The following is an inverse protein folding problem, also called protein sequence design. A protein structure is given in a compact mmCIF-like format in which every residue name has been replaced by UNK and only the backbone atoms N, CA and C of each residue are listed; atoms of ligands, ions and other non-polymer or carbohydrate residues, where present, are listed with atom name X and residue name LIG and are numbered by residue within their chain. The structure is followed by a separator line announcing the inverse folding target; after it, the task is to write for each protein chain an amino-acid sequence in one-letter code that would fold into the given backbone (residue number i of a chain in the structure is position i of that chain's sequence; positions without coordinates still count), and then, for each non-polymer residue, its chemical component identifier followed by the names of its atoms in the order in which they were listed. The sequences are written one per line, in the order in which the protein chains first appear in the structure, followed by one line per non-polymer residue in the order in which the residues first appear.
data_IF_332942775910
#
_entry.id   IF_332942775910
#
_cell.length_a   1.000
_cell.length_b   1.000
_cell.length_c   1.000
_cell.angle_alpha   90.00
_cell.angle_beta   90.00
_cell.angle_gamma   90.00
#
_symmetry.space_group_name_H-M   'P 1'
#
loop_
_entity.id
_entity.type
_entity.pdbx_description
1 polymer ?
#
# COMPACT_ATOMS: atom_id res chain seq x y z
N UNK A 1 -4.02 21.37 -19.66
CA UNK A 1 -4.17 20.41 -19.87
C UNK A 1 -4.63 19.46 -18.40
N UNK A 2 -5.28 19.32 -17.95
CA UNK A 2 -5.23 17.89 -16.35
C UNK A 2 -5.27 16.87 -16.49
N UNK A 3 -4.37 16.40 -17.04
CA UNK A 3 -4.37 14.13 -16.97
C UNK A 3 -4.80 14.28 -15.51
N UNK A 4 -5.80 14.17 -15.11
CA UNK A 4 -6.56 13.14 -13.75
C UNK A 4 -5.98 11.80 -14.28
N UNK A 5 -5.17 11.14 -13.54
CA UNK A 5 -4.86 9.61 -13.38
C UNK A 5 -6.07 9.00 -12.83
N UNK A 6 -6.62 8.01 -13.91
CA UNK A 6 -7.98 7.32 -13.73
C UNK A 6 -7.65 6.17 -12.36
N UNK A 7 -6.25 6.09 -12.89
CA UNK A 7 -5.86 4.76 -12.21
C UNK A 7 -4.30 5.37 -10.94
N UNK A 8 -4.23 4.40 -9.85
CA UNK A 8 -3.32 5.07 -8.52
C UNK A 8 -4.09 5.23 -7.42
N UNK A 9 -3.98 6.17 -6.56
CA UNK A 9 -3.98 6.09 -5.21
C UNK A 9 -5.10 7.74 -5.21
N UNK A 10 -6.48 7.76 -4.36
CA UNK A 10 -7.55 9.02 -4.50
C UNK A 10 -6.81 9.99 -2.94
N UNK A 11 -6.66 9.65 -2.23
CA UNK A 11 -6.29 10.12 -0.71
C UNK A 11 -4.95 9.11 -0.12
N UNK A 12 -4.27 9.57 0.62
CA UNK A 12 -3.53 9.02 1.51
C UNK A 12 -3.46 9.99 3.29
N UNK A 13 -4.00 8.36 4.16
CA UNK A 13 -3.65 8.81 5.56
C UNK A 13 -2.90 8.59 6.38
N UNK A 14 -2.48 9.02 7.23
CA UNK A 14 -1.21 8.45 8.21
C UNK A 14 -2.43 8.52 9.48
N UNK A 15 -2.67 7.83 10.95
CA UNK A 15 -3.37 8.11 12.28
C UNK A 15 -2.84 9.33 12.52
N UNK A 16 -4.11 9.78 12.86
CA UNK A 16 -4.08 11.16 13.33
C UNK A 16 -3.03 11.52 14.63
N UNK A 17 -3.01 10.11 16.03
CA UNK A 17 -2.06 10.59 16.83
C UNK A 17 -0.92 10.17 17.35
N UNK A 18 0.06 10.33 15.96
CA UNK A 18 1.45 9.81 16.33
C UNK A 18 2.29 11.31 16.10
N UNK A 19 3.68 11.27 16.44
CA UNK A 19 4.52 12.23 16.45
C UNK A 19 5.11 12.61 15.22
N UNK A 20 4.76 10.95 14.52
CA UNK A 20 5.61 11.16 13.14
C UNK A 20 4.81 11.02 11.69
N UNK A 21 3.53 11.36 11.96
CA UNK A 21 2.43 11.72 11.10
C UNK A 21 3.09 12.33 9.33
N UNK A 22 3.47 13.29 9.33
CA UNK A 22 4.13 13.98 8.14
C UNK A 22 5.27 12.70 7.54
N UNK A 23 5.95 11.70 8.28
CA UNK A 23 7.04 10.90 7.90
C UNK A 23 6.04 9.81 7.52
N UNK A 24 5.34 9.32 8.25
CA UNK A 24 4.38 8.15 7.55
C UNK A 24 4.06 8.61 6.14
N UNK A 25 3.29 9.95 6.07
CA UNK A 25 2.80 10.30 4.42
C UNK A 25 3.74 10.94 3.70
N UNK A 26 4.94 10.89 4.04
CA UNK A 26 6.27 10.97 2.71
C UNK A 26 6.35 9.82 2.67
N UNK A 27 6.57 8.75 3.16
CA UNK A 27 6.94 7.35 3.07
C UNK A 27 6.06 6.83 2.60
N UNK A 28 4.82 6.81 2.35
CA UNK A 28 3.76 6.29 1.47
C UNK A 28 3.41 6.74 0.38
N UNK A 29 3.56 8.60 0.10
CA UNK A 29 3.41 9.00 -0.49
C UNK A 29 4.94 8.57 -1.87
N UNK A 30 5.92 7.88 -1.09
CA UNK A 30 7.03 7.78 -2.06
C UNK A 30 7.11 6.41 -2.86
N UNK A 31 6.55 5.38 -1.67
CA UNK A 31 6.09 4.16 -2.08
C UNK A 31 4.82 4.05 -3.20
N UNK A 32 4.40 4.64 -3.24
CA UNK A 32 2.75 5.23 -4.35
C UNK A 32 3.64 5.33 -5.21
N UNK A 33 4.27 6.68 -5.63
CA UNK A 33 5.01 7.04 -6.50
C UNK A 33 5.82 5.93 -7.45
N UNK A 34 6.51 5.14 -6.80
CA UNK A 34 7.04 3.21 -7.34
C UNK A 34 6.42 2.71 -7.78
N UNK A 35 4.85 2.42 -7.05
CA UNK A 35 4.20 0.95 -7.61
C UNK A 35 3.51 1.54 -8.77
N UNK A 36 2.60 3.15 -8.92
CA UNK A 36 1.94 4.15 -9.36
C UNK A 36 2.32 3.35 -11.09
N UNK A 37 3.30 3.00 -11.63
CA UNK A 37 3.46 2.63 -13.30
C UNK A 37 2.80 1.51 -13.23
N UNK A 38 2.98 0.70 -12.09
CA UNK A 38 2.22 -0.82 -12.30
C UNK A 38 0.88 -0.88 -12.39
N UNK A 39 -0.02 0.15 -11.28
CA UNK A 39 -0.76 -0.15 -11.12
C UNK A 39 -2.03 0.49 -12.20
N UNK A 40 -0.83 1.22 -12.96
CA UNK A 40 -1.56 2.29 -14.31
C UNK A 40 -1.27 0.98 -15.48
N UNK A 41 -0.76 0.28 -15.43
CA UNK A 41 -0.94 -0.93 -16.44
C UNK A 41 -1.93 -2.31 -16.01
N UNK A 42 -2.03 -2.21 -14.76
CA UNK A 42 -3.05 -2.93 -13.95
C UNK A 42 -4.43 -3.11 -14.07
N UNK A 43 -4.46 -1.28 -14.37
CA UNK A 43 -5.67 -0.59 -14.28
C UNK A 43 -6.46 -0.20 -12.44
N UNK A 44 -5.08 -0.70 -12.03
CA UNK A 44 -5.41 -0.51 -10.65
C UNK A 44 -6.27 0.79 -9.60
N UNK A 45 -7.27 0.94 -9.21
CA UNK A 45 -7.39 2.40 -8.31
C UNK A 45 -7.75 2.10 -7.06
N UNK A 46 -7.39 2.64 -6.33
CA UNK A 46 -7.57 2.55 -5.25
C UNK A 46 -8.19 3.83 -4.57
N UNK A 47 -9.31 4.10 -3.89
CA UNK A 47 -9.18 5.76 -3.34
C UNK A 47 -8.97 6.19 -2.21
N UNK A 48 -8.43 5.27 -1.63
CA UNK A 48 -7.74 5.53 -0.76
C UNK A 48 -6.56 4.47 0.25
N UNK A 49 -5.36 4.77 0.73
CA UNK A 49 -4.24 4.73 1.12
C UNK A 49 -4.21 4.60 2.69
N UNK A 50 -4.45 4.10 3.68
CA UNK A 50 -4.34 4.60 4.73
C UNK A 50 -3.66 3.55 5.69
N UNK A 51 -2.94 4.27 6.64
CA UNK A 51 -2.14 3.70 7.95
C UNK A 51 -3.07 2.98 8.65
N UNK A 52 -2.82 1.26 9.04
CA UNK A 52 -3.35 0.73 10.13
C UNK A 52 -2.39 0.47 10.91
N UNK A 53 -3.05 0.11 12.05
CA UNK A 53 -2.55 -0.12 13.40
C UNK A 53 -2.33 -1.44 13.32
N UNK A 54 -1.07 -2.09 14.26
CA UNK A 54 -0.97 -3.52 14.49
C UNK A 54 -1.77 -3.92 15.41
N UNK A 55 -1.75 -3.34 16.93
CA UNK A 55 -3.04 -3.69 17.72
C UNK A 55 -4.23 -3.15 17.61
N UNK A 56 -4.74 -2.32 17.06
CA UNK A 56 -6.02 -2.45 16.44
C UNK A 56 -6.76 -3.93 15.28
N UNK A 57 -5.30 -3.95 14.26
CA UNK A 57 -5.81 -5.22 14.02
C UNK A 57 -4.45 -6.26 13.50
N UNK A 58 -4.60 -7.18 14.75
CA UNK A 58 -3.23 -8.39 14.96
C UNK A 58 -3.06 -8.64 13.50
N UNK A 59 -4.77 -9.45 13.02
CA UNK A 59 -4.93 -10.28 12.03
C UNK A 59 -4.69 -9.83 10.83
N UNK A 60 -4.33 -8.63 10.61
CA UNK A 60 -4.37 -7.74 9.23
C UNK A 60 -3.04 -8.25 8.59
N UNK A 61 -2.49 -9.33 8.28
CA UNK A 61 -1.52 -9.59 8.34
C UNK A 61 -0.57 -8.75 7.21
N UNK A 62 -1.46 -7.89 6.44
CA UNK A 62 -0.72 -6.80 5.52
C UNK A 62 -1.85 -6.29 5.17
N UNK A 63 -3.41 -6.00 5.24
CA UNK A 63 -4.54 -5.11 4.73
C UNK A 63 -6.00 -5.79 5.08
N UNK A 64 -6.48 -4.31 5.91
CA UNK A 64 -8.02 -4.40 5.47
C UNK A 64 -8.59 -3.58 4.07
N UNK A 65 -9.32 -4.70 3.29
CA UNK A 65 -10.23 -3.93 1.86
C UNK A 65 -11.54 -3.26 2.66
N UNK A 66 -11.71 -2.37 3.56
CA UNK A 66 -12.51 -1.91 4.30
C UNK A 66 -13.91 -1.44 3.68
N UNK A 67 -13.78 -1.55 2.42
CA UNK A 67 -14.93 -1.41 1.46
C UNK A 67 -14.14 -1.11 0.11
N UNK A 68 -14.78 -1.38 -1.17
CA UNK A 68 -14.18 -1.55 -2.79
C UNK A 68 -12.92 -0.77 -3.18
N UNK A 69 -12.64 0.43 -2.47
CA UNK A 69 -11.83 0.73 -2.89
C UNK A 69 -10.29 1.34 -1.87
N UNK A 70 -10.57 0.76 -0.49
CA UNK A 70 -9.51 1.45 0.37
C UNK A 70 -8.52 0.55 0.82
N UNK A 71 -7.24 0.49 0.95
CA UNK A 71 -6.28 0.17 1.26
C UNK A 71 -5.16 0.49 2.47
N UNK A 72 -5.39 -0.43 3.67
CA UNK A 72 -4.65 -0.50 4.50
C UNK A 72 -3.71 -0.99 4.49
N UNK A 73 -2.06 -0.30 4.97
CA UNK A 73 -0.92 -0.82 5.00
C UNK A 73 -0.41 -0.65 6.67
N UNK A 74 0.25 -1.65 7.03
CA UNK A 74 1.17 -1.72 8.47
C UNK A 74 2.39 -0.87 8.15
N UNK A 75 2.72 0.21 8.72
CA UNK A 75 3.50 1.28 8.32
C UNK A 75 5.10 0.94 9.77
N UNK A 76 4.18 1.05 11.02
CA UNK A 76 4.64 0.84 12.30
C UNK A 76 5.12 -0.91 12.78
N UNK A 77 5.84 -0.91 13.74
CA UNK A 77 6.09 -2.54 13.98
C UNK A 77 5.11 -2.50 15.01
N UNK A 78 5.33 -4.30 15.20
CA UNK A 78 3.77 -4.56 15.91
C UNK A 78 4.16 -4.42 17.30
N UNK A 79 5.72 -4.79 17.87
CA UNK A 79 5.89 -4.18 19.05
C UNK A 79 5.90 -2.68 19.82
N UNK A 80 5.90 -1.84 19.04
CA UNK A 80 6.43 -0.85 19.17
C UNK A 80 5.75 0.55 18.16
N UNK A 81 4.82 0.95 18.71
CA UNK A 81 3.98 1.93 17.65
C UNK A 81 4.67 2.89 17.22
N UNK A 82 5.70 3.35 18.07
CA UNK A 82 6.61 4.62 17.66
C UNK A 82 7.51 4.41 16.38
N UNK A 83 8.24 3.20 16.00
CA UNK A 83 8.87 2.63 15.70
C UNK A 83 8.32 2.58 14.15
N UNK A 84 8.72 3.14 12.91
CA UNK A 84 8.56 3.17 11.63
C UNK A 84 9.24 1.87 10.84
N UNK A 85 8.60 0.90 10.11
CA UNK A 85 9.39 -0.40 9.39
C UNK A 85 10.44 0.43 8.32
N UNK A 86 11.14 -0.27 8.41
CA UNK A 86 12.07 -0.36 6.50
C UNK A 86 10.88 -0.20 5.58
N UNK A 87 11.45 0.66 4.69
CA UNK A 87 10.47 0.88 3.50
C UNK A 87 10.51 -0.56 2.77
N UNK A 88 11.60 -1.22 2.55
CA UNK A 88 10.95 -2.96 2.23
C UNK A 88 9.90 -3.52 2.53
N UNK A 89 10.11 -3.29 4.01
CA UNK A 89 9.20 -3.96 4.49
C UNK A 89 7.59 -3.21 4.25
N UNK A 90 7.64 -1.98 4.92
CA UNK A 90 6.44 -1.37 4.20
C UNK A 90 5.86 -1.33 2.57
N UNK A 91 6.44 -1.40 1.56
CA UNK A 91 6.73 -1.64 -0.42
C UNK A 91 6.20 -3.21 -0.08
N UNK A 92 6.14 -4.18 0.63
CA UNK A 92 6.33 -5.77 0.90
C UNK A 92 4.40 -5.66 0.91
N UNK A 93 4.26 -5.13 2.47
CA UNK A 93 2.86 -4.40 2.64
C UNK A 93 1.91 -4.05 1.16
N UNK A 94 2.47 -3.33 0.75
CA UNK A 94 1.75 -2.71 0.20
C UNK A 94 1.02 -3.16 -1.49
N UNK A 95 2.52 -4.08 -1.69
CA UNK A 95 2.43 -4.93 -2.92
C UNK A 95 1.70 -5.95 -2.49
N UNK A 96 1.47 -6.65 -1.51
CA UNK A 96 0.47 -7.69 -1.17
C UNK A 96 -0.74 -7.30 -0.89
N UNK A 97 -1.21 -5.89 -0.71
CA UNK A 97 -2.62 -5.18 -0.96
C UNK A 97 -2.79 -5.17 -2.05
N UNK A 98 -1.97 -4.40 -3.21
CA UNK A 98 -2.39 -4.34 -4.77
C UNK A 98 -2.67 -6.00 -5.21
N UNK A 99 -2.04 -6.90 -4.74
CA UNK A 99 -2.24 -8.38 -5.74
C UNK A 99 -3.64 -8.76 -4.83
N UNK A 100 -3.85 -8.78 -3.30
CA UNK A 100 -5.22 -9.39 -3.33
C UNK A 100 -6.13 -8.45 -3.73
N UNK A 101 -6.19 -7.07 -4.30
CA UNK A 101 -7.21 -6.07 -5.21
C UNK A 101 -7.17 -7.03 -6.53
N UNK A 102 -5.78 -7.46 -6.75
CA UNK A 102 -6.40 -7.87 -8.45
C UNK A 102 -6.68 -9.12 -8.37
N UNK A 103 -6.27 -9.81 -7.19
CA UNK A 103 -6.93 -11.18 -7.39
C UNK A 103 -8.29 -11.03 -6.86
N UNK A 104 -8.86 -9.94 -5.99
CA UNK A 104 -10.73 -10.02 -5.21
C UNK A 104 -11.45 -9.74 -6.54
N UNK A 105 -11.01 -8.44 -7.32
CA UNK A 105 -11.40 -7.63 -8.43
C UNK A 105 -11.00 -7.63 -9.64
N UNK A 106 -10.00 -8.55 -9.94
CA UNK A 106 -9.53 -8.65 -11.51
C UNK A 106 -9.86 -9.60 -11.94
N UNK A 107 -9.68 -10.80 -10.63
CA UNK A 107 -9.44 -12.08 -10.66
C UNK A 107 -8.05 -13.13 -11.99
N UNK A 108 -7.21 -12.06 -11.37
CA UNK A 108 -5.91 -12.59 -11.62
C UNK A 108 -5.53 -12.83 -10.59
N UNK A 109 -4.23 -14.01 -10.66
CA UNK A 109 -3.52 -14.79 -9.64
C UNK A 109 -2.69 -13.72 -9.24
N UNK A 110 -2.91 -14.13 -7.60
CA UNK A 110 -2.05 -13.38 -6.51
C UNK A 110 -0.55 -13.24 -6.60
N UNK A 111 0.13 -14.50 -6.78
CA UNK A 111 1.47 -14.61 -6.99
C UNK A 111 1.30 -13.91 -8.51
N UNK A 112 0.61 -14.21 -9.50
CA UNK A 112 1.33 -13.26 -10.66
C UNK A 112 1.73 -11.63 -10.65
N UNK A 113 0.44 -11.19 -9.94
CA UNK A 113 0.05 -9.95 -9.47
C UNK A 113 1.30 -9.33 -8.97
N UNK A 114 1.92 -9.94 -7.67
CA UNK A 114 2.73 -10.27 -6.88
C UNK A 114 4.08 -9.72 -7.84
N UNK A 115 4.23 -10.84 -8.32
CA UNK A 115 5.51 -10.76 -9.50
C UNK A 115 5.64 -9.83 -10.96
N UNK A 116 4.68 -9.33 -11.20
CA UNK A 116 4.74 -8.49 -11.80
C UNK A 116 4.87 -7.10 -11.07
N UNK A 117 4.40 -6.85 -9.82
CA UNK A 117 5.26 -5.42 -9.24
C UNK A 117 6.82 -5.60 -8.64
N UNK A 118 7.14 -7.06 -8.53
CA UNK A 118 8.53 -6.91 -8.44
C UNK A 118 9.18 -7.07 -9.43
N UNK A 119 9.09 -7.36 -10.65
CA UNK A 119 9.51 -6.82 -11.94
C UNK A 119 10.09 -5.53 -12.45
N UNK A 120 8.64 -4.83 -11.66
CA UNK A 120 9.00 -3.52 -12.23
C UNK A 120 9.48 -2.69 -10.77
N UNK A 121 9.88 -3.41 -9.58
CA UNK A 121 10.40 -2.77 -8.33
C UNK A 121 11.94 -3.19 -8.16
N UNK A 122 12.63 -3.31 -8.76
CA UNK A 122 14.14 -3.64 -8.91
C UNK A 122 15.06 -3.03 -7.59
N UNK A 123 14.76 -1.95 -7.11
CA UNK A 123 15.28 -1.39 -5.88
C UNK A 123 14.99 -2.08 -4.35
N UNK A 124 13.62 -3.04 -4.26
CA UNK A 124 13.36 -3.30 -3.14
C UNK A 124 13.64 -4.84 -3.19
N UNK A 125 13.97 -5.18 -1.70
CA UNK A 125 14.39 -6.80 -1.39
C UNK A 125 13.23 -7.09 -0.64
N UNK A 126 12.75 -8.44 -1.48
CA UNK A 126 10.86 -9.06 -1.29
C UNK A 126 11.37 -10.34 -0.64
#
# INVERSE_FOLDING_TARGET
MSSSSEYGFGQIKAQQMNADKQKVIDLLESLVCDVLPTMKKKQITISELFEISATQHPEANSISVLQFTCLGVKVREDDNPSVIRDKNVVMKHLVNGLARYCEKFRGEDFNTCVSDFKNELPGYSF
#
